data_IF_014877238801
#
_entry.id   IF_014877238801
#
_cell.length_a   1.000
_cell.length_b   1.000
_cell.length_c   1.000
_cell.angle_alpha   90.00
_cell.angle_beta   90.00
_cell.angle_gamma   90.00
#
_symmetry.space_group_name_H-M   'P 1'
#
loop_
_entity.id
_entity.type
_entity.pdbx_description
1 polymer ?
#
# COMPACT_ATOMS: atom_id res chain seq x y z
N UNK A 1 14.49 11.12 -6.51
CA UNK A 1 13.49 9.86 -8.42
C UNK A 1 12.36 9.77 -7.55
N UNK A 2 11.52 9.95 -8.38
CA UNK A 2 10.02 9.62 -7.90
C UNK A 2 9.41 8.70 -8.95
N UNK A 3 9.31 7.73 -8.17
CA UNK A 3 8.37 6.27 -9.15
C UNK A 3 7.23 6.72 -8.62
N UNK A 4 6.67 6.39 -10.16
CA UNK A 4 5.09 6.64 -10.34
C UNK A 4 4.09 5.21 -10.72
N UNK A 5 3.70 5.07 -9.44
CA UNK A 5 3.09 3.20 -10.15
C UNK A 5 1.03 3.37 -10.32
N UNK A 6 1.47 3.09 -12.06
CA UNK A 6 -0.43 3.68 -12.04
C UNK A 6 -1.08 1.96 -11.58
N UNK A 7 -2.42 2.46 -11.16
CA UNK A 7 -3.44 1.62 -10.88
C UNK A 7 -3.89 0.68 -12.13
N UNK A 8 -3.65 -0.45 -11.90
CA UNK A 8 -4.40 -1.38 -12.57
C UNK A 8 -4.91 -2.66 -11.86
N UNK A 9 -6.70 -2.73 -12.38
CA UNK A 9 -7.35 -4.25 -12.33
C UNK A 9 -7.99 -4.96 -13.19
N UNK A 10 -7.99 -6.25 -13.01
CA UNK A 10 -8.91 -7.05 -14.20
C UNK A 10 -10.65 -6.28 -13.75
N UNK A 11 -10.88 -6.08 -14.99
CA UNK A 11 -12.42 -6.43 -15.23
C UNK A 11 -13.25 -7.75 -14.66
N UNK A 12 -13.76 -7.80 -13.70
CA UNK A 12 -14.72 -8.81 -13.49
C UNK A 12 -15.99 -9.55 -14.45
N UNK A 13 -15.91 -8.92 -15.26
CA UNK A 13 -16.77 -9.40 -16.19
C UNK A 13 -16.05 -9.80 -17.54
N UNK A 14 -15.38 -8.96 -18.48
CA UNK A 14 -14.51 -8.95 -19.71
C UNK A 14 -13.36 -9.06 -19.36
N UNK A 15 -12.46 -9.14 -18.33
CA UNK A 15 -10.86 -9.42 -17.83
C UNK A 15 -9.97 -8.35 -18.53
N UNK A 16 -10.70 -7.18 -19.30
CA UNK A 16 -9.83 -6.14 -19.53
C UNK A 16 -9.33 -5.41 -18.09
N UNK A 17 -7.63 -5.23 -18.79
CA UNK A 17 -7.08 -4.45 -17.88
C UNK A 17 -7.72 -2.83 -17.73
N UNK A 18 -8.31 -2.88 -16.59
CA UNK A 18 -9.23 -1.39 -15.94
C UNK A 18 -7.80 -0.72 -15.21
N UNK A 19 -7.84 1.09 -15.92
CA UNK A 19 -7.16 1.65 -15.70
C UNK A 19 -7.33 2.22 -15.04
N UNK A 20 -6.87 3.92 -14.09
CA UNK A 20 -7.80 5.12 -13.54
C UNK A 20 -8.54 5.89 -14.81
N UNK A 21 -8.20 5.93 -16.49
CA UNK A 21 -8.90 6.15 -17.47
C UNK A 21 -9.97 5.67 -17.73
N UNK A 22 -10.33 4.14 -17.35
CA UNK A 22 -11.06 3.23 -17.77
C UNK A 22 -12.58 3.36 -17.40
N UNK A 23 -12.80 4.62 -16.66
CA UNK A 23 -14.07 4.89 -15.83
C UNK A 23 -15.00 3.57 -15.04
N UNK A 24 -14.02 3.24 -14.40
CA UNK A 24 -14.42 1.70 -13.62
C UNK A 24 -15.19 1.80 -12.76
N UNK A 25 -16.11 0.99 -12.45
CA UNK A 25 -16.87 0.60 -11.27
C UNK A 25 -16.69 -0.20 -10.49
N UNK A 26 -16.71 -0.38 -9.31
CA UNK A 26 -16.96 -0.94 -8.08
C UNK A 26 -18.19 -1.20 -7.67
N UNK A 27 -18.40 -2.84 -7.40
CA UNK A 27 -19.55 -3.51 -6.38
C UNK A 27 -19.72 -2.60 -5.49
N UNK A 28 -20.93 -2.41 -5.71
CA UNK A 28 -21.70 -1.29 -4.44
C UNK A 28 -22.02 -2.22 -3.30
N UNK A 29 -22.31 -3.36 -3.30
CA UNK A 29 -22.39 -4.75 -2.20
C UNK A 29 -20.67 -4.94 -1.20
N UNK A 30 -19.80 -5.02 -2.08
CA UNK A 30 -18.78 -5.72 -1.59
C UNK A 30 -17.37 -4.58 -1.81
N UNK A 31 -17.56 -3.58 -2.22
CA UNK A 31 -16.13 -2.73 -2.84
C UNK A 31 -15.09 -3.40 -3.76
N UNK A 32 -15.02 -4.69 -3.77
CA UNK A 32 -13.96 -5.75 -3.79
C UNK A 32 -13.71 -6.01 -5.52
N UNK A 33 -15.02 -6.13 -6.19
CA UNK A 33 -14.66 -6.20 -7.82
C UNK A 33 -15.14 -4.85 -8.13
N UNK A 34 -14.27 -4.90 -9.50
CA UNK A 34 -14.37 -3.56 -10.92
C UNK A 34 -14.56 -3.85 -12.21
N UNK A 35 -15.39 -3.54 -12.57
CA UNK A 35 -16.11 -3.13 -13.86
C UNK A 35 -15.80 -1.95 -14.90
N UNK A 36 -15.77 -2.61 -16.30
CA UNK A 36 -15.48 -1.10 -17.17
C UNK A 36 -17.08 -0.62 -17.42
N UNK A 37 -18.29 -1.96 -17.12
CA UNK A 37 -19.60 -1.48 -17.36
C UNK A 37 -20.83 -1.76 -16.05
N UNK A 38 -21.71 -1.34 -16.26
CA UNK A 38 -22.76 -2.19 -16.07
C UNK A 38 -23.12 -3.78 -16.25
N UNK A 39 -22.68 -3.64 -17.57
CA UNK A 39 -23.20 -5.09 -18.51
C UNK A 39 -21.72 -6.30 -17.77
N UNK A 40 -21.17 -5.42 -17.86
CA UNK A 40 -19.79 -6.62 -17.23
C UNK A 40 -20.32 -7.29 -15.89
N UNK A 41 -20.42 -6.22 -14.97
CA UNK A 41 -21.07 -6.81 -13.77
C UNK A 41 -22.20 -7.55 -13.89
N UNK A 42 -23.10 -7.47 -14.41
CA UNK A 42 -24.36 -8.76 -14.99
C UNK A 42 -23.93 -9.83 -15.33
N UNK A 43 -23.15 -9.98 -16.41
CA UNK A 43 -22.26 -11.11 -16.69
C UNK A 43 -21.72 -11.64 -15.79
N UNK A 44 -20.78 -10.95 -15.10
CA UNK A 44 -20.14 -11.66 -13.86
C UNK A 44 -20.99 -12.08 -13.01
N UNK A 45 -21.76 -11.78 -12.62
CA UNK A 45 -23.05 -11.92 -11.60
C UNK A 45 -23.72 -13.36 -11.96
N UNK A 46 -23.91 -13.05 -13.45
CA UNK A 46 -24.92 -14.78 -13.80
C UNK A 46 -24.15 -15.84 -14.42
N UNK A 47 -22.86 -15.45 -14.47
CA UNK A 47 -21.62 -17.24 -14.66
C UNK A 47 -22.32 -17.84 -14.10
N UNK A 48 -21.96 -18.97 -15.05
CA UNK A 48 -22.42 -20.31 -14.62
C UNK A 48 -21.28 -20.79 -13.64
N UNK A 49 -21.93 -22.15 -12.80
CA UNK A 49 -20.80 -23.16 -12.36
C UNK A 49 -20.47 -22.31 -10.81
N UNK A 50 -20.86 -21.61 -10.17
CA UNK A 50 -20.33 -20.91 -9.27
C UNK A 50 -19.40 -19.79 -9.04
N UNK A 51 -18.64 -19.82 -10.70
CA UNK A 51 -17.96 -19.01 -11.17
C UNK A 51 -18.29 -17.37 -11.14
N UNK A 52 -19.69 -17.22 -10.86
CA UNK A 52 -20.05 -16.10 -11.10
C UNK A 52 -19.63 -15.26 -9.63
N UNK A 53 -19.79 -13.81 -9.65
CA UNK A 53 -19.49 -13.15 -8.54
C UNK A 53 -20.46 -13.22 -7.84
N UNK A 54 -21.40 -13.49 -7.93
CA UNK A 54 -23.16 -13.72 -6.94
C UNK A 54 -22.53 -14.57 -5.73
N UNK A 55 -21.42 -15.81 -5.97
CA UNK A 55 -21.19 -16.65 -5.17
C UNK A 55 -20.55 -16.05 -4.15
N UNK A 56 -19.74 -15.14 -4.29
CA UNK A 56 -18.28 -14.42 -3.23
C UNK A 56 -18.87 -13.09 -2.80
N UNK A 57 -19.78 -12.39 -3.42
CA UNK A 57 -20.02 -11.14 -3.25
C UNK A 57 -20.47 -10.75 -1.69
N UNK A 58 -21.07 -11.90 -1.02
CA UNK A 58 -21.27 -12.37 0.12
C UNK A 58 -20.38 -12.08 1.17
N UNK A 59 -19.67 -13.25 1.02
CA UNK A 59 -18.07 -13.41 2.13
C UNK A 59 -17.19 -12.19 1.55
N UNK A 60 -17.04 -11.58 0.53
CA UNK A 60 -16.05 -10.53 0.38
C UNK A 60 -17.05 -9.19 0.91
N UNK A 61 -18.08 -8.87 1.13
CA UNK A 61 -18.66 -7.70 2.20
C UNK A 61 -18.60 -8.06 3.53
N UNK A 62 -18.77 -9.20 3.70
CA UNK A 62 -18.70 -9.23 5.05
C UNK A 62 -16.58 -9.39 5.35
N UNK A 63 -15.92 -9.78 4.61
CA UNK A 63 -14.31 -9.50 4.98
C UNK A 63 -14.28 -7.95 4.89
N UNK A 64 -14.74 -7.26 4.17
CA UNK A 64 -15.26 -5.73 3.98
C UNK A 64 -15.36 -5.03 5.55
N UNK A 65 -16.64 -5.61 5.61
CA UNK A 65 -17.10 -4.98 7.36
C UNK A 65 -16.63 -5.59 8.44
N UNK A 66 -15.77 -6.44 8.41
CA UNK A 66 -14.79 -6.88 9.51
C UNK A 66 -13.32 -5.77 9.68
N UNK A 67 -12.79 -5.36 8.01
CA UNK A 67 -11.89 -3.94 8.08
C UNK A 67 -12.54 -2.97 9.03
N UNK A 68 -13.72 -2.54 8.50
CA UNK A 68 -13.89 -1.15 9.09
C UNK A 68 -14.08 -1.20 10.65
N UNK A 69 -14.53 -2.40 11.73
CA UNK A 69 -14.68 -2.46 12.37
C UNK A 69 -13.40 -2.60 13.41
N UNK A 70 -12.16 -2.75 12.68
CA UNK A 70 -11.06 -2.70 13.59
C UNK A 70 -10.09 -1.96 12.72
N UNK A 71 -10.70 -0.59 13.76
CA UNK A 71 -9.60 1.04 13.71
C UNK A 71 -8.81 0.53 14.69
N UNK A 72 -7.71 0.30 14.55
CA UNK A 72 -6.71 1.06 15.66
C UNK A 72 -6.39 2.43 15.84
N UNK A 73 -6.93 2.70 16.77
CA UNK A 73 -6.70 4.27 17.65
C UNK A 73 -5.03 4.17 17.36
N UNK A 74 -4.69 5.39 17.04
CA UNK A 74 -3.56 6.15 16.76
C UNK A 74 -2.54 5.41 17.49
N UNK A 75 -2.09 3.94 17.57
CA UNK A 75 -0.54 3.33 19.04
C UNK A 75 0.44 3.86 18.16
N UNK A 76 1.18 4.21 18.98
CA UNK A 76 2.28 4.40 19.63
C UNK A 76 3.01 3.27 18.33
N UNK A 77 4.52 4.45 17.74
CA UNK A 77 5.61 3.38 16.96
C UNK A 77 5.48 2.65 17.49
N UNK A 78 5.28 1.19 16.85
CA UNK A 78 5.29 -0.10 16.70
C UNK A 78 7.01 -0.75 17.00
N UNK A 79 7.72 -0.36 17.60
CA UNK A 79 9.08 -0.93 17.61
C UNK A 79 8.42 -2.53 17.83
N UNK A 80 8.35 -3.32 16.54
CA UNK A 80 7.90 -4.57 15.93
C UNK A 80 9.44 -4.81 16.20
N UNK A 81 9.44 -6.09 17.01
CA UNK A 81 10.74 -7.15 16.59
C UNK A 81 10.61 -7.98 15.27
N UNK A 82 9.04 -8.13 14.83
CA UNK A 82 8.83 -8.60 13.40
C UNK A 82 7.91 -7.73 13.39
N UNK A 83 8.53 -7.22 11.51
CA UNK A 83 7.77 -6.28 10.84
C UNK A 83 6.81 -7.31 9.96
N UNK A 84 6.53 -8.53 9.92
CA UNK A 84 5.86 -9.36 8.85
C UNK A 84 4.03 -9.33 8.82
N UNK A 85 3.71 -8.89 10.28
CA UNK A 85 2.29 -8.61 10.13
C UNK A 85 1.82 -7.51 9.56
N UNK A 86 2.91 -6.77 9.97
CA UNK A 86 2.75 -4.94 9.38
C UNK A 86 3.27 -5.02 7.66
N UNK A 87 3.96 -5.85 6.87
CA UNK A 87 4.00 -6.24 5.68
C UNK A 87 3.47 -7.16 5.18
N UNK A 88 2.25 -7.93 5.75
CA UNK A 88 1.38 -8.78 5.03
C UNK A 88 0.39 -7.51 5.29
N UNK A 89 0.02 -6.78 5.82
CA UNK A 89 -0.93 -5.84 5.67
C UNK A 89 -1.00 -4.88 4.64
N UNK A 90 0.14 -4.73 4.88
CA UNK A 90 1.19 -3.75 3.33
C UNK A 90 0.35 -4.08 2.44
N UNK A 91 1.19 -5.19 2.49
CA UNK A 91 0.99 -6.40 1.08
C UNK A 91 -0.23 -6.56 0.48
N UNK A 92 -1.24 -6.62 1.49
CA UNK A 92 -2.50 -6.59 1.34
C UNK A 92 -3.09 -5.73 0.92
N UNK A 93 -2.95 -3.95 1.21
CA UNK A 93 -3.29 -2.80 0.69
C UNK A 93 -2.93 -2.71 -0.33
N UNK A 94 -1.50 -3.57 -0.84
CA UNK A 94 -1.33 -2.86 -2.10
C UNK A 94 -2.27 -4.30 -3.34
N UNK A 95 -2.42 -5.19 -2.80
CA UNK A 95 -2.46 -6.49 -3.90
C UNK A 95 -4.13 -6.29 -4.02
N UNK A 96 -4.52 -6.01 -3.24
CA UNK A 96 -6.47 -5.59 -2.78
C UNK A 96 -6.72 -4.49 -4.14
N UNK A 97 -5.84 -3.19 -3.32
CA UNK A 97 -6.54 -1.84 -3.99
C UNK A 97 -5.64 -1.76 -5.30
N UNK A 98 -4.54 -2.49 -6.11
CA UNK A 98 -4.10 -2.45 -6.84
C UNK A 98 -2.90 -3.73 -7.52
N UNK A 99 -2.87 -3.90 -8.34
CA UNK A 99 -1.72 -5.09 -9.64
C UNK A 99 -0.21 -5.19 -8.94
N UNK A 100 0.04 -3.83 -8.48
CA UNK A 100 1.87 -3.56 -8.26
C UNK A 100 2.59 -4.07 -7.31
N UNK A 101 2.15 -5.14 -6.55
CA UNK A 101 2.53 -5.52 -5.59
C UNK A 101 3.74 -6.08 -5.16
N UNK A 102 4.21 -6.90 -6.62
CA UNK A 102 5.78 -7.17 -7.00
C UNK A 102 6.37 -5.72 -7.18
N UNK A 103 5.92 -5.07 -8.00
CA UNK A 103 7.23 -3.91 -8.34
C UNK A 103 7.29 -2.82 -6.77
N UNK A 104 6.92 -2.76 -6.25
CA UNK A 104 6.47 -2.06 -4.60
C UNK A 104 7.93 -2.76 -4.14
N UNK A 105 7.72 -4.44 -3.82
CA UNK A 105 8.80 -5.00 -3.45
C UNK A 105 10.20 -4.62 -4.30
N UNK A 106 10.02 -4.62 -5.79
CA UNK A 106 11.19 -4.35 -6.09
C UNK A 106 11.97 -3.15 -5.78
N UNK A 107 11.35 -1.83 -6.06
CA UNK A 107 11.43 -0.66 -5.57
C UNK A 107 12.36 -0.75 -4.05
N UNK A 108 11.35 -1.40 -3.21
CA UNK A 108 11.88 -1.02 -2.05
C UNK A 108 13.20 -2.05 -2.03
N UNK A 109 13.36 -2.85 -2.29
CA UNK A 109 14.68 -4.40 -2.15
C UNK A 109 15.80 -3.28 -2.92
N UNK A 110 15.60 -2.45 -4.37
CA UNK A 110 16.71 -1.35 -4.82
C UNK A 110 16.96 -0.51 -4.21
N UNK A 111 16.30 -0.16 -3.06
CA UNK A 111 16.31 0.96 -2.01
C UNK A 111 17.06 0.73 -0.83
N UNK A 112 16.86 -0.72 -0.76
CA UNK A 112 18.31 -1.19 0.33
C UNK A 112 19.34 -1.46 0.19
N UNK A 113 19.48 -1.95 -1.32
CA UNK A 113 20.39 -2.19 -1.79
C UNK A 113 21.42 -0.55 -2.06
N UNK A 114 21.22 0.07 -2.17
CA UNK A 114 21.58 1.67 -2.51
C UNK A 114 21.45 2.04 -1.22
N UNK A 115 20.96 2.11 -0.09
CA UNK A 115 21.22 2.51 1.28
C UNK A 115 22.24 1.78 1.57
N UNK A 116 22.15 0.60 1.81
CA UNK A 116 23.49 -0.21 2.51
C UNK A 116 24.66 0.31 1.54
N UNK A 117 24.14 0.41 0.15
CA UNK A 117 26.03 0.57 -0.05
C UNK A 117 26.70 1.98 -0.30
N UNK A 118 25.64 2.64 0.22
CA UNK A 118 26.43 4.25 0.33
C UNK A 118 26.14 4.70 1.78
N UNK A 119 26.13 3.90 2.68
CA UNK A 119 25.20 4.35 4.11
C UNK A 119 24.22 5.37 4.78
N UNK A 120 23.30 5.39 3.31
CA UNK A 120 22.05 6.45 3.74
C UNK A 120 21.00 6.45 4.26
N UNK A 121 20.46 6.72 4.86
CA UNK A 121 19.53 7.05 5.55
C UNK A 121 18.62 7.47 4.70
N UNK A 122 17.30 7.04 4.59
CA UNK A 122 15.77 7.62 4.13
C UNK A 122 15.39 6.85 4.53
N UNK A 123 13.93 7.67 4.66
CA UNK A 123 12.32 7.18 4.57
C UNK A 123 12.01 7.51 3.65
N UNK A 124 11.14 6.22 3.33
CA UNK A 124 9.85 6.11 1.89
C UNK A 124 8.34 6.79 2.41
N UNK A 125 8.48 7.14 1.65
CA UNK A 125 7.00 8.05 1.87
C UNK A 125 6.28 8.03 0.80
N UNK A 126 4.76 7.30 1.42
CA UNK A 126 3.69 6.99 0.19
C UNK A 126 2.40 7.68 1.04
N UNK A 127 1.84 7.69 -0.32
CA UNK A 127 0.26 9.12 0.02
C UNK A 127 -0.93 8.00 -0.03
N UNK A 128 -2.10 8.16 0.31
CA UNK A 128 -3.31 7.82 -0.02
C UNK A 128 -4.28 8.67 -0.62
N UNK A 129 -4.13 9.48 -0.40
CA UNK A 129 -4.91 10.48 -2.01
C UNK A 129 -4.48 10.11 -3.35
N UNK A 130 -3.32 9.24 -3.51
CA UNK A 130 -3.02 8.14 -4.36
C UNK A 130 -3.57 7.27 -4.66
N UNK A 131 -3.67 6.61 -3.29
CA UNK A 131 -4.75 5.29 -3.27
C UNK A 131 -6.08 4.97 -3.59
N UNK A 132 -6.80 6.16 -3.98
CA UNK A 132 -8.03 6.44 -4.20
C UNK A 132 -8.38 6.51 -5.38
N UNK A 133 -7.19 7.74 -5.97
CA UNK A 133 -7.11 7.76 -7.36
C UNK A 133 -6.04 6.72 -8.20
N UNK A 134 -5.68 5.71 -7.70
CA UNK A 134 -5.33 4.43 -8.32
C UNK A 134 -3.73 5.57 -8.97
N UNK A 135 -2.95 5.97 -7.69
CA UNK A 135 -1.51 5.70 -8.44
C UNK A 135 -1.09 5.52 -6.74
N UNK A 136 0.73 4.86 -7.45
CA UNK A 136 0.97 4.71 -5.35
C UNK A 136 2.51 5.97 -5.64
N UNK A 137 2.83 7.24 -5.08
CA UNK A 137 3.92 7.28 -5.32
C UNK A 137 4.71 7.04 -4.47
N UNK A 138 5.84 7.31 -4.80
CA UNK A 138 6.73 6.51 -3.32
C UNK A 138 7.96 7.56 -3.85
N UNK A 139 7.92 7.92 -2.38
CA UNK A 139 9.02 9.32 -2.45
C UNK A 139 10.32 8.92 -1.45
N UNK A 140 11.75 8.94 -1.71
CA UNK A 140 12.73 8.40 -1.42
C UNK A 140 13.09 10.03 -0.40
N UNK A 141 12.84 10.13 0.47
CA UNK A 141 13.17 11.36 1.30
C UNK A 141 14.89 11.05 2.01
N UNK A 142 16.55 11.77 2.11
CA UNK A 142 17.44 11.50 2.33
C UNK A 142 17.03 11.91 3.84
N UNK A 143 18.24 11.32 4.96
CA UNK A 143 17.82 12.24 6.32
C UNK A 143 18.13 13.65 6.15
N UNK A 144 19.27 14.00 5.66
CA UNK A 144 19.54 15.46 5.45
C UNK A 144 18.23 15.86 5.19
N UNK A 145 17.05 16.04 4.36
CA UNK A 145 16.22 16.72 3.83
C UNK A 145 14.62 16.10 4.85
N UNK A 146 14.76 15.02 5.58
CA UNK A 146 13.53 15.01 6.57
C UNK A 146 14.17 15.86 7.67
N UNK A 147 15.30 16.31 7.68
CA UNK A 147 15.96 17.24 8.98
C UNK A 147 15.44 18.40 8.49
N UNK A 148 15.09 18.79 7.19
CA UNK A 148 14.65 20.17 6.96
C UNK A 148 12.78 20.13 7.31
N UNK A 149 12.26 19.39 6.84
CA UNK A 149 10.74 18.85 7.14
C UNK A 149 10.50 19.25 8.45
N UNK A 150 11.41 18.79 9.54
CA UNK A 150 11.39 18.65 10.78
C UNK A 150 11.32 20.00 10.92
N UNK A 151 12.27 20.82 10.63
CA UNK A 151 12.38 22.31 11.20
C UNK A 151 11.15 23.40 10.87
N UNK A 152 10.15 22.66 9.41
CA UNK A 152 9.04 23.48 9.26
C UNK A 152 7.74 22.81 9.81
N UNK A 153 8.32 21.41 10.32
CA UNK A 153 6.65 20.47 11.27
C UNK A 153 7.17 20.06 11.68
N UNK A 154 6.95 20.21 13.09
CA UNK A 154 6.99 19.23 14.36
C UNK A 154 6.28 18.21 14.91
N UNK A 155 5.23 17.90 14.06
CA UNK A 155 4.55 15.92 13.63
C UNK A 155 6.08 15.41 13.15
N UNK A 156 6.66 16.35 12.25
CA UNK A 156 7.17 15.52 11.47
C UNK A 156 8.68 14.68 12.72
N UNK A 157 8.75 15.50 13.80
CA UNK A 157 9.51 14.87 14.83
C UNK A 157 9.87 13.42 15.08
N UNK A 158 8.88 12.74 15.12
CA UNK A 158 8.88 11.16 14.99
C UNK A 158 9.48 10.62 13.98
N UNK A 159 9.32 10.77 12.13
CA UNK A 159 9.67 10.43 11.86
C UNK A 159 11.42 10.45 11.24
N UNK A 160 11.44 11.72 12.27
CA UNK A 160 13.01 12.14 11.73
C UNK A 160 14.03 11.13 12.50
N UNK A 161 13.38 11.06 13.98
CA UNK A 161 13.85 10.36 15.06
C UNK A 161 14.36 8.82 14.58
N UNK A 162 13.15 8.14 13.76
CA UNK A 162 13.52 7.06 13.15
C UNK A 162 14.07 6.64 12.39
N UNK A 163 14.29 7.87 11.41
CA UNK A 163 15.57 8.25 10.26
C UNK A 163 16.68 7.90 11.19
N UNK A 164 17.04 8.80 11.97
CA UNK A 164 18.26 8.73 12.74
C UNK A 164 18.29 7.45 13.44
N UNK A 165 17.78 6.48 14.17
CA UNK A 165 18.19 5.58 14.32
C UNK A 165 17.72 4.14 14.41
N UNK A 166 17.53 4.48 12.71
CA UNK A 166 17.49 2.68 12.27
C UNK A 166 18.83 2.59 11.47
N UNK A 167 19.07 0.89 11.80
CA UNK A 167 20.07 0.17 11.26
C UNK A 167 20.08 0.50 9.43
N UNK A 168 20.65 0.97 8.84
CA UNK A 168 20.68 1.25 7.48
C UNK A 168 21.00 -0.29 6.54
N UNK A 169 21.97 -1.05 7.28
CA UNK A 169 22.06 -2.59 6.73
C UNK A 169 21.00 -3.13 7.04
N UNK A 170 20.38 -3.30 7.70
CA UNK A 170 19.04 -4.19 8.59
C UNK A 170 17.86 -4.02 8.34
N UNK A 171 17.99 -2.57 8.13
CA UNK A 171 15.78 -1.91 8.77
C UNK A 171 15.88 -0.74 7.71
N UNK A 172 14.61 -0.74 7.28
CA UNK A 172 13.85 0.31 6.40
C UNK A 172 13.03 1.27 7.07
N UNK A 173 12.66 2.46 6.87
CA UNK A 173 11.94 3.63 7.12
C UNK A 173 10.54 3.49 6.15
N UNK A 174 9.09 3.12 6.49
CA UNK A 174 8.05 3.56 5.61
C UNK A 174 7.59 4.14 6.42
N UNK A 175 6.70 5.47 5.97
CA UNK A 175 5.63 6.60 6.06
C UNK A 175 4.75 6.54 4.69
N UNK A 176 3.37 5.72 6.10
CA UNK A 176 2.42 6.40 4.83
C UNK A 176 0.96 6.96 5.33
N UNK A 177 1.09 7.79 5.00
CA UNK A 177 0.35 8.82 4.81
C UNK A 177 -1.47 8.55 4.59
N UNK A 178 -2.57 8.58 5.47
CA UNK A 178 -3.70 8.34 4.95
C UNK A 178 -4.73 9.57 5.41
N UNK A 179 -5.99 9.62 4.33
CA UNK A 179 -6.59 10.68 4.11
C UNK A 179 -7.70 10.39 5.28
N UNK A 180 -8.13 9.51 5.36
CA UNK A 180 -9.09 9.35 6.26
C UNK A 180 -9.11 7.97 7.44
N UNK A 181 -9.45 8.17 8.72
CA UNK A 181 -8.40 9.17 9.23
C UNK A 181 -7.16 10.11 8.99
N UNK A 182 -7.09 11.27 8.94
CA UNK A 182 -6.17 12.31 8.64
C UNK A 182 -4.83 11.88 9.83
N UNK A 183 -3.94 10.69 9.40
CA UNK A 183 -3.09 10.00 9.73
C UNK A 183 -1.66 9.83 9.21
N UNK A 184 -0.63 9.76 9.70
CA UNK A 184 0.72 9.34 9.26
C UNK A 184 0.83 7.78 10.15
N UNK A 185 0.84 6.82 9.28
CA UNK A 185 1.57 5.68 9.72
C UNK A 185 2.68 5.48 9.65
N UNK A 186 3.68 5.09 10.27
CA UNK A 186 5.41 4.98 10.25
C UNK A 186 5.76 3.98 11.11
N UNK A 187 6.45 2.86 10.64
CA UNK A 187 6.99 2.02 10.71
C UNK A 187 8.83 1.38 10.31
N UNK A 188 9.25 0.34 11.14
CA UNK A 188 10.42 -0.05 10.91
C UNK A 188 9.92 -1.27 9.90
N UNK A 189 10.84 -1.81 8.73
CA UNK A 189 10.72 -2.88 8.34
C UNK A 189 11.98 -3.62 7.82
N UNK A 190 12.17 -4.57 8.79
CA UNK A 190 13.19 -5.62 8.25
C UNK A 190 13.97 -5.91 6.72
N UNK A 191 14.68 -5.47 6.43
CA UNK A 191 15.33 -5.86 5.51
C UNK A 191 15.10 -7.37 4.41
N UNK A 192 15.48 -8.25 5.68
CA UNK A 192 14.42 -9.60 5.70
C UNK A 192 13.06 -9.84 4.86
N UNK A 193 12.45 -9.01 5.81
CA UNK A 193 10.95 -8.96 5.55
C UNK A 193 10.74 -8.76 3.74
N UNK A 194 11.33 -7.96 3.59
CA UNK A 194 11.42 -7.60 2.08
C UNK A 194 11.81 -8.41 1.26
N UNK A 195 13.10 -8.94 1.44
CA UNK A 195 13.75 -9.61 0.66
C UNK A 195 13.78 -10.98 0.51
N UNK A 196 12.82 -11.69 1.47
CA UNK A 196 12.23 -12.84 1.54
C UNK A 196 11.30 -13.18 0.94
N UNK A 197 10.70 -11.86 0.10
CA UNK A 197 9.58 -12.16 -0.84
C UNK A 197 9.43 -12.05 -2.12
N UNK A 198 11.37 -12.27 -2.82
CA UNK A 198 11.22 -11.86 -3.98
C UNK A 198 11.44 -13.14 -4.02
N UNK A 199 11.18 -14.48 -3.92
CA UNK A 199 11.69 -15.48 -3.98
C UNK A 199 10.61 -16.67 -4.13
#
# INVERSE_FOLDING_TARGET
>A
MGIRIEWSSPCGGCQKTLTKGSNAKKCGKCNSVWYCSKECQTLDWKRPNKQGHKHRCAALAEADKLRGAGNPRSQKAFEAHDSKPMMDRFHEILQRKIQPGERAYEVMSKMLEDGVAKGARAIMMIHEEVLGNGTIEFTVVPEAQVEVMLEDDAAFSRHALMVRTYDPEKQFVICYETSQPERHIVFRVMAEDILNRRS
#
